data_IF_301444972375
#
_entry.id   IF_301444972375
#
_cell.length_a   1.000
_cell.length_b   1.000
_cell.length_c   1.000
_cell.angle_alpha   90.00
_cell.angle_beta   90.00
_cell.angle_gamma   90.00
#
_symmetry.space_group_name_H-M   'P 1'
#
loop_
_entity.id
_entity.type
_entity.pdbx_description
1 polymer ?
#
# COMPACT_ATOMS: atom_id res chain seq x y z
N UNK A 1 -8.20 -12.42 17.73
CA UNK A 1 -7.65 -11.05 18.64
C UNK A 1 -8.76 -10.73 19.34
N UNK A 2 -8.22 -10.45 20.58
CA UNK A 2 -9.35 -9.78 20.85
C UNK A 2 -9.80 -8.09 20.66
N UNK A 3 -10.99 -7.88 20.52
CA UNK A 3 -11.33 -6.24 19.47
C UNK A 3 -10.65 -5.33 20.07
N UNK A 4 -9.61 -5.04 21.14
CA UNK A 4 -9.07 -3.94 21.73
C UNK A 4 -7.29 -4.40 21.36
N UNK A 5 -6.72 -4.73 20.84
CA UNK A 5 -5.10 -5.00 21.13
C UNK A 5 -4.61 -4.07 20.25
N UNK A 6 -5.11 -3.27 19.40
CA UNK A 6 -4.40 -2.13 19.03
C UNK A 6 -4.71 -0.75 19.73
N UNK A 7 -5.53 -0.91 20.70
CA UNK A 7 -6.63 0.68 21.19
C UNK A 7 -5.56 1.59 21.50
N UNK A 8 -4.33 1.48 21.47
CA UNK A 8 -3.18 2.87 21.23
C UNK A 8 -2.35 3.28 19.75
N UNK A 9 -2.98 2.20 18.81
CA UNK A 9 -2.20 2.34 17.61
C UNK A 9 -2.50 3.54 16.62
N UNK A 10 -2.50 3.91 15.88
CA UNK A 10 -2.49 4.82 14.97
C UNK A 10 -2.05 4.45 13.35
N UNK A 11 -2.76 4.09 12.87
CA UNK A 11 -2.43 3.99 11.43
C UNK A 11 -3.02 4.81 10.53
N UNK A 12 -2.40 5.08 9.52
CA UNK A 12 -2.31 5.67 8.48
C UNK A 12 -2.43 4.56 6.80
N UNK A 13 -3.40 4.61 5.94
CA UNK A 13 -3.38 3.47 4.99
C UNK A 13 -3.92 4.86 3.50
N UNK A 14 -3.09 4.87 2.66
CA UNK A 14 -3.56 5.29 1.61
C UNK A 14 -3.85 4.64 0.40
N UNK A 15 -4.90 5.16 -0.36
CA UNK A 15 -5.42 4.76 -1.31
C UNK A 15 -6.56 3.74 -0.85
N UNK A 16 -7.06 3.88 0.74
CA UNK A 16 -7.90 3.55 1.40
C UNK A 16 -9.70 3.69 0.97
N UNK A 17 -9.95 4.94 -0.07
CA UNK A 17 -11.67 4.81 -0.34
C UNK A 17 -11.75 3.00 -0.43
N UNK A 18 -11.27 2.38 -1.09
CA UNK A 18 -11.81 1.10 -2.03
C UNK A 18 -10.96 -0.48 -1.85
N UNK A 19 -11.45 -1.21 -1.99
CA UNK A 19 -10.21 -2.63 -2.80
C UNK A 19 -9.42 -2.96 -1.57
N UNK A 20 -8.27 -3.66 -1.78
CA UNK A 20 -7.35 -3.68 -0.22
C UNK A 20 -7.24 -2.82 0.61
N UNK A 21 -7.13 -1.38 0.56
CA UNK A 21 -6.82 -0.48 1.33
C UNK A 21 -8.33 -0.24 2.06
N UNK A 22 -9.34 0.03 1.51
CA UNK A 22 -10.76 -0.64 2.55
C UNK A 22 -10.80 -2.13 3.42
N UNK A 23 -10.62 -2.79 2.82
CA UNK A 23 -10.38 -4.08 3.62
C UNK A 23 -9.30 -4.08 4.46
N UNK A 24 -7.96 -3.37 4.13
CA UNK A 24 -7.11 -3.06 5.60
C UNK A 24 -7.11 -2.58 6.25
N UNK A 25 -7.98 -1.44 6.02
CA UNK A 25 -8.76 -0.17 6.78
C UNK A 25 -9.55 -0.95 8.42
N UNK A 26 -10.78 -1.72 7.11
CA UNK A 26 -11.54 -2.47 8.28
C UNK A 26 -10.90 -3.61 9.72
N UNK A 27 -10.04 -3.94 8.71
CA UNK A 27 -9.16 -5.24 9.36
C UNK A 27 -8.41 -4.45 11.41
N UNK A 28 -7.99 -2.60 10.49
CA UNK A 28 -7.19 -2.62 11.53
C UNK A 28 -8.41 -1.74 12.34
N UNK A 29 -9.54 -1.00 12.42
CA UNK A 29 -10.74 -0.93 13.02
C UNK A 29 -10.90 -1.86 13.99
N UNK A 30 -11.44 -2.76 13.32
CA UNK A 30 -12.11 -3.96 14.09
C UNK A 30 -11.12 -4.52 15.25
N UNK A 31 -9.95 -4.42 14.56
CA UNK A 31 -8.05 -4.73 16.09
C UNK A 31 -8.39 -3.86 16.76
N UNK A 32 -9.17 -2.47 16.48
CA UNK A 32 -9.16 -1.61 17.94
C UNK A 32 -8.62 -0.08 17.77
N UNK A 33 -7.64 0.00 16.40
CA UNK A 33 -6.96 0.94 15.91
C UNK A 33 -7.56 2.51 15.96
N UNK A 34 -6.80 3.27 16.18
CA UNK A 34 -7.19 4.09 15.08
C UNK A 34 -6.79 4.71 13.31
N UNK A 35 -7.54 4.91 12.93
CA UNK A 35 -7.03 4.56 11.08
C UNK A 35 -7.39 6.14 10.94
N UNK A 36 -6.44 6.51 9.87
CA UNK A 36 -6.53 7.79 9.24
C UNK A 36 -6.24 7.41 7.60
N UNK A 37 -7.23 7.69 6.58
CA UNK A 37 -7.33 7.26 5.40
C UNK A 37 -7.19 8.21 4.61
N UNK A 38 -6.62 7.83 2.95
CA UNK A 38 -6.78 8.70 2.06
C UNK A 38 -7.27 8.47 0.89
N UNK A 39 -7.90 9.14 -0.30
CA UNK A 39 -7.94 8.85 -1.56
C UNK A 39 -8.17 9.84 -2.21
N UNK A 40 -7.80 10.27 -3.26
CA UNK A 40 -7.70 11.30 -4.52
C UNK A 40 -9.42 11.09 -5.20
N UNK A 41 -10.29 9.68 -4.76
CA UNK A 41 -11.25 9.58 -5.04
C UNK A 41 -12.33 10.19 -4.21
N UNK A 42 -12.64 11.27 -4.18
CA UNK A 42 -13.43 12.28 -2.94
C UNK A 42 -15.28 11.62 -3.06
N UNK A 43 -15.76 11.05 -3.79
CA UNK A 43 -17.25 10.42 -3.87
C UNK A 43 -16.86 9.04 -3.36
N UNK A 44 -15.78 7.83 -3.54
CA UNK A 44 -15.55 6.41 -2.84
C UNK A 44 -15.07 7.01 -1.29
N UNK A 45 -14.15 8.23 -1.29
CA UNK A 45 -13.54 8.95 0.27
C UNK A 45 -14.84 8.77 0.61
N UNK A 46 -15.67 9.39 0.44
CA UNK A 46 -17.32 10.05 1.25
C UNK A 46 -18.16 8.93 1.54
N UNK A 47 -18.46 7.68 0.45
CA UNK A 47 -19.14 6.80 0.99
C UNK A 47 -18.39 5.39 2.15
N UNK A 48 -17.07 5.29 1.81
CA UNK A 48 -16.12 4.98 2.73
C UNK A 48 -16.41 5.37 4.29
N UNK A 49 -16.25 7.10 4.37
CA UNK A 49 -16.02 8.03 5.70
C UNK A 49 -17.40 7.61 6.17
N UNK A 50 -18.70 7.57 5.35
CA UNK A 50 -19.91 7.76 6.03
C UNK A 50 -19.97 5.84 6.50
N UNK A 51 -19.66 4.87 6.02
CA UNK A 51 -19.66 3.26 6.25
C UNK A 51 -18.95 3.31 7.68
N UNK A 52 -17.33 4.24 7.83
CA UNK A 52 -16.96 3.82 9.17
C UNK A 52 -17.40 4.79 10.03
N UNK A 53 -18.01 5.74 9.49
CA UNK A 53 -18.00 6.42 10.93
C UNK A 53 -19.35 6.27 11.44
N UNK A 54 -20.06 5.36 10.94
CA UNK A 54 -21.12 5.08 11.72
C UNK A 54 -20.73 3.99 13.29
N UNK A 55 -19.70 3.52 13.20
CA UNK A 55 -18.85 2.19 14.17
C UNK A 55 -18.00 2.66 14.61
N UNK A 56 -17.03 3.11 14.06
CA UNK A 56 -15.88 4.22 14.93
C UNK A 56 -15.77 5.44 14.52
N UNK A 57 -16.34 6.18 14.82
CA UNK A 57 -16.32 7.91 14.74
C UNK A 57 -15.17 8.57 15.67
N UNK A 58 -14.79 8.14 16.70
CA UNK A 58 -13.73 8.53 17.36
C UNK A 58 -12.33 8.01 16.62
N UNK A 59 -12.49 6.93 16.07
CA UNK A 59 -11.48 6.27 15.65
C UNK A 59 -10.82 6.15 14.25
N UNK A 60 -11.24 7.05 13.79
CA UNK A 60 -11.53 7.37 12.23
C UNK A 60 -11.26 8.39 11.71
N UNK A 61 -10.61 8.83 10.61
CA UNK A 61 -10.40 9.88 10.34
C UNK A 61 -10.34 9.32 8.43
N UNK A 62 -11.06 10.49 7.92
CA UNK A 62 -10.54 10.79 6.13
C UNK A 62 -10.46 12.24 5.90
N UNK A 63 -9.42 12.23 4.59
CA UNK A 63 -8.84 13.02 3.98
C UNK A 63 -8.62 12.77 2.52
N UNK A 64 -9.23 13.87 1.81
CA UNK A 64 -9.19 13.54 0.20
C UNK A 64 -7.46 14.25 0.17
N UNK A 65 -6.65 13.19 -0.33
CA UNK A 65 -5.20 14.05 -0.68
C UNK A 65 -4.75 13.13 -1.82
N UNK A 66 -3.84 13.33 -2.68
CA UNK A 66 -3.26 13.52 -3.65
C UNK A 66 -1.63 12.90 -3.09
N UNK A 67 -1.18 11.26 -2.87
CA UNK A 67 -0.33 11.12 -2.52
C UNK A 67 1.01 11.68 -3.06
N UNK A 68 0.81 12.04 -4.67
CA UNK A 68 2.00 12.96 -5.11
C UNK A 68 2.00 14.61 -4.80
N UNK A 69 1.30 15.08 -4.09
CA UNK A 69 1.28 16.06 -3.42
C UNK A 69 2.40 16.42 -1.98
N UNK A 70 3.37 17.11 -1.76
CA UNK A 70 4.07 16.32 -0.34
C UNK A 70 2.85 17.35 0.49
N UNK A 71 2.48 18.47 0.08
CA UNK A 71 1.30 19.50 0.83
C UNK A 71 0.30 18.31 1.13
N UNK A 72 -0.43 17.65 0.39
CA UNK A 72 -1.35 17.14 0.87
C UNK A 72 -1.14 16.27 2.20
N UNK A 73 0.20 15.33 1.55
CA UNK A 73 0.76 14.54 2.58
C UNK A 73 1.23 14.93 3.47
N UNK A 74 2.19 15.83 3.94
CA UNK A 74 2.30 16.65 5.27
C UNK A 74 0.96 16.67 5.86
N UNK A 75 -0.22 17.52 5.43
CA UNK A 75 -1.69 17.92 5.88
C UNK A 75 -2.17 16.39 6.36
N UNK A 76 -2.13 15.66 5.79
CA UNK A 76 -2.50 14.13 5.98
C UNK A 76 -1.85 13.79 7.25
N UNK A 77 -0.54 13.70 7.69
CA UNK A 77 0.07 13.38 8.59
C UNK A 77 -0.08 14.28 9.78
N UNK A 78 -0.20 15.96 9.71
CA UNK A 78 -0.60 16.87 10.58
C UNK A 78 -2.03 16.62 11.49
N UNK A 79 -2.87 16.43 10.58
CA UNK A 79 -4.18 15.91 11.12
C UNK A 79 -4.85 14.78 11.76
N UNK A 80 -3.63 13.95 11.53
CA UNK A 80 -3.67 12.30 11.89
C UNK A 80 -3.22 12.34 13.34
N UNK A 81 -1.73 13.14 13.26
CA UNK A 81 -1.49 13.67 14.50
C UNK A 81 -2.00 14.59 15.67
N UNK A 82 -2.89 15.39 15.07
CA UNK A 82 -4.28 16.46 15.66
C UNK A 82 -4.74 15.31 16.55
N UNK A 83 -5.53 14.13 15.56
CA UNK A 83 -6.48 13.97 16.12
C UNK A 83 -6.17 12.64 16.73
N UNK A 84 -4.87 11.78 16.57
CA UNK A 84 -4.37 10.70 17.60
C UNK A 84 -3.37 10.70 18.29
N UNK A 85 -2.56 11.75 18.11
CA UNK A 85 -1.16 12.09 18.82
C UNK A 85 -0.18 11.28 18.15
N UNK A 86 -0.04 10.67 17.19
CA UNK A 86 1.00 9.51 16.98
C UNK A 86 0.72 9.42 15.30
N UNK A 87 1.52 8.20 15.00
CA UNK A 87 1.08 7.38 13.71
C UNK A 87 2.54 6.71 14.01
N UNK A 88 1.57 5.59 14.25
CA UNK A 88 2.58 3.70 14.38
C UNK A 88 2.85 2.85 13.40
N UNK A 89 2.00 3.32 12.41
CA UNK A 89 2.11 2.31 11.58
C UNK A 89 1.77 3.14 10.29
N UNK A 90 2.39 3.26 9.16
CA UNK A 90 2.08 3.74 7.28
C UNK A 90 2.27 2.58 6.56
N UNK A 91 1.00 2.74 6.26
CA UNK A 91 0.26 1.35 4.62
C UNK A 91 0.28 2.06 3.72
N UNK A 92 1.64 1.74 2.79
CA UNK A 92 1.91 2.39 1.29
C UNK A 92 1.07 1.57 0.38
N UNK A 93 -0.19 2.01 0.26
CA UNK A 93 -1.07 0.85 -0.59
C UNK A 93 -1.22 1.94 -1.75
N UNK A 94 -2.20 2.73 -2.32
CA UNK A 94 -2.50 3.83 -3.29
C UNK A 94 -1.47 3.50 -4.32
N UNK A 95 -1.93 3.28 -5.53
CA UNK A 95 -1.04 2.76 -6.12
C UNK A 95 -2.20 2.12 -8.04
N UNK A 96 -1.51 2.44 -9.23
CA UNK A 96 -2.44 2.63 -10.21
C UNK A 96 -1.94 1.52 -11.24
N UNK A 97 -2.37 0.41 -12.18
CA UNK A 97 -2.16 -0.44 -13.17
C UNK A 97 -1.40 0.60 -14.03
N UNK A 98 -0.57 -0.11 -15.00
CA UNK A 98 -0.30 0.48 -16.49
C UNK A 98 -1.00 -0.14 -17.34
N UNK A 99 -1.04 -0.27 -18.76
CA UNK A 99 -1.98 -0.78 -20.01
C UNK A 99 -1.01 -2.36 -20.47
N UNK A 100 -0.02 -3.21 -19.91
CA UNK A 100 1.05 -4.08 -20.34
C UNK A 100 1.68 -3.53 -21.30
N UNK A 101 2.13 -1.90 -21.54
CA UNK A 101 3.11 -1.67 -22.53
C UNK A 101 4.50 -2.31 -22.49
N UNK A 102 5.01 -2.60 -22.99
CA UNK A 102 6.73 -3.28 -23.40
C UNK A 102 7.30 -1.97 -23.44
N UNK A 103 8.41 -1.60 -23.18
CA UNK A 103 9.44 -0.44 -23.20
C UNK A 103 9.23 0.25 -24.57
N UNK A 104 9.22 -0.41 -25.49
CA UNK A 104 9.17 0.44 -26.67
C UNK A 104 7.90 1.03 -27.60
N UNK A 105 6.54 0.77 -26.58
CA UNK A 105 5.24 1.23 -26.69
C UNK A 105 4.60 2.27 -25.51
N UNK A 106 5.46 2.08 -24.58
CA UNK A 106 5.07 2.94 -23.25
C UNK A 106 5.13 4.25 -23.44
N UNK A 107 4.10 4.99 -23.80
CA UNK A 107 4.16 6.14 -23.66
C UNK A 107 4.08 7.35 -22.43
N UNK A 108 5.06 8.29 -22.01
CA UNK A 108 5.54 9.32 -21.46
C UNK A 108 4.64 9.77 -20.59
N UNK A 109 3.11 9.84 -20.95
CA UNK A 109 2.11 10.44 -19.80
C UNK A 109 1.87 8.69 -18.96
N UNK A 110 2.02 7.76 -20.11
CA UNK A 110 2.15 6.58 -18.62
C UNK A 110 3.13 5.96 -17.63
N UNK A 111 4.34 6.41 -18.81
CA UNK A 111 5.25 6.61 -18.07
C UNK A 111 5.52 7.36 -16.63
N UNK A 112 5.27 8.70 -16.92
CA UNK A 112 5.19 9.86 -15.64
C UNK A 112 4.38 9.41 -14.83
N UNK A 113 2.97 9.43 -15.23
CA UNK A 113 1.58 9.01 -14.40
C UNK A 113 2.12 7.88 -13.28
N UNK A 114 2.80 7.25 -13.83
CA UNK A 114 2.91 5.77 -12.99
C UNK A 114 4.31 5.69 -11.86
N UNK A 115 4.93 6.79 -12.04
CA UNK A 115 6.65 7.02 -11.63
C UNK A 115 5.87 7.62 -10.61
N UNK A 116 5.24 8.87 -10.82
CA UNK A 116 4.30 9.59 -9.51
C UNK A 116 3.56 9.19 -8.88
N UNK A 117 2.31 8.43 -9.45
CA UNK A 117 1.49 7.82 -8.47
C UNK A 117 2.38 6.56 -7.25
N UNK A 118 2.94 5.36 -7.89
CA UNK A 118 3.28 4.30 -7.56
C UNK A 118 4.55 4.51 -6.82
N UNK A 119 5.36 5.45 -7.20
CA UNK A 119 7.10 5.78 -6.56
C UNK A 119 7.23 6.84 -5.66
N UNK A 120 6.90 8.00 -6.43
CA UNK A 120 7.29 9.02 -5.27
C UNK A 120 6.12 9.63 -4.46
N UNK A 121 4.71 8.71 -4.67
CA UNK A 121 3.45 9.05 -3.77
C UNK A 121 4.15 7.80 -2.37
N UNK A 122 4.49 7.16 -2.73
CA UNK A 122 4.97 5.98 -1.66
C UNK A 122 6.12 6.64 -0.92
N UNK A 123 7.00 7.46 -1.71
CA UNK A 123 8.68 8.05 -1.11
C UNK A 123 7.67 9.44 -0.32
N UNK A 124 7.21 10.30 -0.69
CA UNK A 124 6.29 11.48 -0.09
C UNK A 124 5.81 10.93 1.52
N UNK A 125 5.12 9.76 1.34
CA UNK A 125 4.68 9.28 2.96
C UNK A 125 5.84 8.71 3.89
N UNK A 126 6.26 8.03 2.93
CA UNK A 126 7.54 7.48 4.19
C UNK A 126 8.24 8.34 4.57
N UNK A 127 8.74 9.06 3.83
CA UNK A 127 9.31 11.05 4.44
C UNK A 127 8.52 11.22 5.52
N UNK A 128 6.63 11.51 5.25
CA UNK A 128 6.24 12.32 6.34
C UNK A 128 6.13 11.34 7.50
N UNK A 129 6.15 9.68 7.57
CA UNK A 129 6.12 9.08 8.18
C UNK A 129 7.35 8.66 9.30
N UNK A 130 8.33 8.89 8.30
CA UNK A 130 9.60 8.74 9.48
C UNK A 130 9.90 9.99 9.71
N UNK A 131 9.57 11.14 9.65
CA UNK A 131 9.61 12.32 10.06
C UNK A 131 9.02 12.37 11.63
N UNK A 132 7.77 11.67 11.63
CA UNK A 132 6.68 11.99 12.52
C UNK A 132 7.09 10.61 13.65
N UNK A 133 7.78 9.41 12.84
CA UNK A 133 8.05 8.26 14.00
C UNK A 133 9.35 9.04 14.80
N UNK A 134 10.15 9.46 13.99
CA UNK A 134 11.19 9.85 14.85
C UNK A 134 11.47 10.89 16.07
N UNK A 135 10.31 11.95 15.98
CA UNK A 135 9.76 13.23 16.84
C UNK A 135 8.77 12.14 17.90
N UNK A 136 8.50 11.41 17.61
CA UNK A 136 6.95 11.71 18.55
C UNK A 136 7.49 10.01 19.87
N UNK A 137 6.60 10.47 21.02
CA UNK A 137 7.16 9.79 22.08
C UNK A 137 6.18 8.32 22.43
N UNK A 138 6.58 6.99 22.51
CA UNK A 138 7.86 6.60 22.11
C UNK A 138 8.37 7.07 20.48
N UNK A 139 9.15 6.75 20.36
CA UNK A 139 9.61 7.08 18.73
C UNK A 139 9.49 5.47 18.27
N UNK A 140 9.74 5.86 16.97
CA UNK A 140 9.82 4.54 16.24
C UNK A 140 8.14 4.11 15.22
N UNK A 141 7.98 3.14 14.37
CA UNK A 141 6.88 2.51 13.78
C UNK A 141 7.12 1.80 12.82
N UNK A 142 6.31 1.06 12.36
CA UNK A 142 6.45 0.62 11.27
C UNK A 142 5.88 0.67 9.61
N UNK A 143 6.44 0.46 8.68
CA UNK A 143 6.14 1.14 7.39
C UNK A 143 5.68 -0.14 6.54
N UNK A 144 4.56 -0.20 5.74
CA UNK A 144 4.22 -1.30 5.01
C UNK A 144 4.11 -1.28 3.96
N UNK A 145 4.68 -1.61 2.72
CA UNK A 145 4.77 -0.77 1.29
C UNK A 145 3.90 -2.51 0.48
N UNK A 146 2.84 -1.89 -0.19
CA UNK A 146 2.40 -2.86 -1.29
C UNK A 146 2.91 -2.94 -2.75
N UNK A 147 3.83 -3.83 -2.43
CA UNK A 147 4.70 -4.55 -3.70
C UNK A 147 3.74 -5.47 -4.29
N UNK A 148 4.70 -6.34 -5.37
CA UNK A 148 3.99 -7.23 -6.52
C UNK A 148 4.55 -7.88 -6.64
N UNK A 149 4.43 -8.81 -7.14
CA UNK A 149 5.49 -10.24 -8.53
C UNK A 149 6.44 -9.26 -9.24
N UNK A 150 5.64 -8.18 -9.84
CA UNK A 150 6.17 -7.06 -10.54
C UNK A 150 7.46 -6.25 -9.76
N UNK A 151 7.61 -7.00 -8.77
CA UNK A 151 8.91 -5.85 -7.80
C UNK A 151 10.40 -6.84 -8.29
N UNK A 152 10.48 -8.29 -8.44
CA UNK A 152 11.55 -8.79 -8.59
C UNK A 152 11.19 -9.82 -10.04
N UNK A 153 10.07 -9.78 -10.77
CA UNK A 153 10.06 -10.00 -11.98
C UNK A 153 9.72 -9.16 -13.44
N UNK A 154 10.08 -9.36 -14.41
CA UNK A 154 9.85 -8.19 -15.48
C UNK A 154 7.90 -8.55 -16.38
N UNK A 155 8.52 -9.93 -16.35
CA UNK A 155 6.74 -10.42 -17.39
C UNK A 155 5.22 -10.44 -16.31
N UNK A 156 5.34 -9.71 -15.27
CA UNK A 156 4.04 -9.36 -14.60
C UNK A 156 3.24 -8.21 -15.07
N UNK A 157 3.60 -7.61 -15.56
CA UNK A 157 3.14 -6.23 -15.75
C UNK A 157 3.53 -5.50 -17.15
N UNK A 158 2.98 -4.33 -17.66
CA UNK A 158 4.30 -3.05 -18.43
C UNK A 158 5.26 -3.02 -17.85
N UNK A 159 5.92 -2.03 -18.47
CA UNK A 159 7.49 -1.17 -18.18
C UNK A 159 7.32 -0.51 -16.87
N UNK A 160 6.19 0.83 -17.18
CA UNK A 160 5.83 1.60 -16.38
C UNK A 160 6.17 1.33 -14.78
N UNK A 161 4.65 0.33 -14.62
CA UNK A 161 4.49 -0.31 -13.52
C UNK A 161 5.80 -1.62 -12.62
N UNK A 162 6.31 -2.73 -13.50
CA UNK A 162 7.60 -3.16 -13.31
C UNK A 162 8.50 -2.47 -12.32
N UNK A 163 8.78 -0.96 -12.95
CA UNK A 163 9.97 -0.27 -12.33
C UNK A 163 9.57 0.44 -11.43
N UNK A 164 8.20 1.10 -11.34
CA UNK A 164 8.03 1.13 -10.29
C UNK A 164 7.75 0.52 -8.88
N UNK A 165 7.20 -1.00 -8.89
CA UNK A 165 7.15 -1.69 -8.23
C UNK A 165 8.54 -2.59 -7.82
N UNK A 166 9.71 -2.10 -8.24
CA UNK A 166 10.78 -2.58 -8.14
C UNK A 166 11.63 -1.48 -7.27
N UNK A 167 11.26 -0.12 -7.74
CA UNK A 167 11.54 0.85 -7.25
C UNK A 167 10.97 0.98 -5.83
N UNK A 168 9.75 -0.03 -5.12
CA UNK A 168 9.37 0.39 -3.89
C UNK A 168 10.25 -0.58 -3.52
N UNK A 169 10.88 -2.10 -4.09
CA UNK A 169 11.44 -2.35 -3.15
C UNK A 169 12.73 -1.93 -2.53
N UNK A 170 13.39 -1.35 -3.71
CA UNK A 170 14.88 -0.19 -3.22
C UNK A 170 14.20 1.15 -1.92
N UNK A 171 13.25 1.38 -1.97
CA UNK A 171 12.58 2.35 -1.43
C UNK A 171 12.52 1.41 0.54
N UNK A 172 11.63 0.46 0.23
CA UNK A 172 11.46 -0.42 1.33
C UNK A 172 13.61 -0.93 2.23
N UNK A 173 14.20 -1.45 1.01
CA UNK A 173 15.28 -1.83 1.84
C UNK A 173 15.73 -0.67 2.23
N UNK A 174 15.96 0.76 1.52
CA UNK A 174 16.75 2.08 2.50
C UNK A 174 16.46 2.51 3.23
N UNK A 175 15.15 2.20 3.73
CA UNK A 175 14.54 3.04 4.67
C UNK A 175 13.94 1.61 6.01
N UNK A 176 14.49 0.29 5.64
CA UNK A 176 14.97 -0.36 6.68
C UNK A 176 16.36 -0.02 6.88
N UNK A 177 17.20 -0.17 6.51
CA UNK A 177 18.73 0.07 6.92
C UNK A 177 18.81 1.33 7.52
N UNK A 178 18.50 2.40 6.87
CA UNK A 178 18.58 3.83 7.74
C UNK A 178 17.87 3.83 9.18
N UNK A 179 16.82 3.54 8.95
CA UNK A 179 15.90 4.12 10.38
C UNK A 179 15.44 2.88 11.31
N UNK A 180 16.40 1.16 10.92
CA UNK A 180 15.84 0.34 11.78
C UNK A 180 16.41 0.60 13.33
N UNK A 181 17.72 0.89 13.41
CA UNK A 181 18.12 1.49 14.86
C UNK A 181 17.24 2.39 15.54
N UNK A 182 16.67 3.43 14.76
CA UNK A 182 15.56 4.78 15.06
C UNK A 182 14.58 3.73 16.03
N UNK A 183 14.01 2.51 15.79
CA UNK A 183 12.89 1.62 15.93
C UNK A 183 11.58 2.24 15.05
N UNK A 184 11.84 2.24 13.96
CA UNK A 184 11.34 2.07 12.59
C UNK A 184 11.78 1.33 11.53
N UNK A 185 10.34 0.11 11.36
CA UNK A 185 10.38 -0.81 10.42
C UNK A 185 10.29 -0.35 9.02
N UNK A 186 10.90 -0.98 7.94
CA UNK A 186 9.76 -1.35 6.97
C UNK A 186 9.78 -2.45 6.25
N UNK A 187 8.97 -2.90 5.93
CA UNK A 187 8.41 -4.41 4.85
C UNK A 187 7.60 -4.33 3.67
N UNK A 188 8.03 -4.96 3.05
CA UNK A 188 7.12 -4.98 1.71
C UNK A 188 6.43 -6.33 1.24
N UNK A 189 4.88 -6.31 1.23
CA UNK A 189 4.52 -7.50 0.93
C UNK A 189 4.09 -8.16 -0.86
N UNK A 190 4.80 -8.49 -1.28
CA UNK A 190 5.32 -8.65 -2.49
C UNK A 190 4.05 -9.65 -3.08
N UNK A 191 3.10 -9.07 -3.43
CA UNK A 191 1.43 -9.40 -4.03
C UNK A 191 1.66 -9.88 -5.58
N UNK A 192 0.93 -10.89 -5.28
CA UNK A 192 0.11 -11.93 -6.43
C UNK A 192 -1.11 -10.97 -7.45
N UNK A 193 -1.63 -12.09 -7.76
CA UNK A 193 -2.71 -11.79 -8.31
C UNK A 193 -4.09 -11.37 -6.60
N UNK A 194 -5.15 -10.19 -7.06
CA UNK A 194 -6.13 -9.83 -6.01
C UNK A 194 -6.98 -10.76 -6.48
N UNK A 195 -8.34 -11.10 -5.61
CA UNK A 195 -9.48 -10.93 -5.48
C UNK A 195 -9.71 -9.61 -6.02
N UNK A 196 -11.38 -8.88 -6.25
CA UNK A 196 -11.55 -7.42 -6.07
C UNK A 196 -10.65 -6.49 -6.00
N UNK A 197 -10.51 -6.04 -7.10
CA UNK A 197 -9.50 -4.44 -6.58
C UNK A 197 -9.98 -3.52 -7.64
N UNK A 198 -10.17 -2.45 -7.34
CA UNK A 198 -9.83 -1.06 -7.85
C UNK A 198 -8.67 -0.67 -9.02
N UNK A 199 -7.63 -1.37 -9.23
CA UNK A 199 -6.67 -1.26 -9.88
C UNK A 199 -7.04 -1.65 -11.42
N UNK A 200 -8.30 -2.53 -11.75
CA UNK A 200 -8.84 -2.89 -12.85
C UNK A 200 -9.47 -1.55 -13.69
N UNK A 201 -9.07 -0.52 -12.69
CA UNK A 201 -10.22 0.95 -13.10
C UNK A 201 -9.13 1.21 -14.35
N UNK A 202 -7.86 1.11 -14.23
CA UNK A 202 -6.72 1.89 -15.02
C UNK A 202 -7.21 1.24 -16.94
N UNK A 203 -7.48 0.29 -16.85
CA UNK A 203 -8.36 -0.46 -17.82
C UNK A 203 -9.42 0.28 -18.60
N UNK A 204 -10.00 0.75 -18.55
CA UNK A 204 -11.22 1.66 -18.80
C UNK A 204 -10.47 2.59 -19.78
N UNK A 205 -9.62 3.21 -19.98
CA UNK A 205 -8.87 3.54 -21.11
C UNK A 205 -8.27 2.80 -22.25
N UNK A 206 -8.29 1.87 -22.20
CA UNK A 206 -7.55 0.52 -23.21
C UNK A 206 -6.40 0.09 -22.38
N UNK A 207 -6.11 -1.39 -23.39
CA UNK A 207 -4.89 -2.29 -22.77
C UNK A 207 -4.38 -2.43 -23.83
N UNK A 208 -2.66 -2.59 -23.97
CA UNK A 208 -2.13 -3.20 -25.14
C UNK A 208 -2.17 -4.55 -25.06
N UNK A 209 -3.16 -4.93 -26.36
CA UNK A 209 -3.48 -6.94 -25.78
C UNK A 209 -2.43 -7.43 -26.34
N UNK A 210 -1.43 -6.91 -27.16
CA UNK A 210 -0.12 -7.54 -27.42
C UNK A 210 0.82 -8.18 -26.24
N UNK A 211 1.01 -6.84 -25.39
CA UNK A 211 1.67 -6.57 -24.23
C UNK A 211 0.90 -7.88 -23.13
N UNK A 212 -0.18 -7.91 -22.93
CA UNK A 212 -1.40 -8.80 -22.18
C UNK A 212 -0.40 -9.89 -22.47
N UNK A 213 -0.93 -10.25 -23.77
CA UNK A 213 -0.73 -11.84 -24.63
C UNK A 213 0.76 -12.32 -23.70
N UNK A 214 1.71 -11.19 -24.24
CA UNK A 214 3.08 -12.04 -24.16
C UNK A 214 3.28 -12.12 -22.44
N UNK A 215 2.69 -10.90 -21.79
CA UNK A 215 3.01 -11.49 -20.04
C UNK A 215 2.35 -12.98 -19.83
N UNK A 216 1.15 -13.15 -20.64
CA UNK A 216 0.20 -14.51 -19.94
C UNK A 216 0.99 -15.26 -20.80
N UNK A 217 1.58 -15.14 -21.58
CA UNK A 217 2.86 -16.38 -22.06
C UNK A 217 3.82 -16.58 -21.60
N UNK A 218 4.17 -15.60 -20.81
CA UNK A 218 5.50 -15.52 -19.86
C UNK A 218 5.18 -16.29 -18.57
N UNK A 219 3.90 -16.15 -18.33
CA UNK A 219 3.32 -16.50 -16.54
C UNK A 219 2.18 -17.32 -16.80
N UNK A 220 2.07 -18.60 -17.59
CA UNK A 220 1.07 -19.40 -17.83
C UNK A 220 0.42 -19.79 -16.94
N UNK A 221 0.78 -19.49 -15.58
CA UNK A 221 -0.01 -20.47 -14.26
C UNK A 221 -1.15 -19.49 -13.28
N UNK A 222 -0.86 -18.51 -14.13
CA UNK A 222 -1.81 -17.77 -13.13
C UNK A 222 -3.44 -18.58 -13.73
N UNK A 223 -4.64 -18.74 -12.56
CA UNK A 223 -5.82 -18.91 -13.00
C UNK A 223 -6.85 -18.24 -11.59
N UNK A 224 -7.36 -17.22 -12.71
CA UNK A 224 -8.45 -16.42 -11.96
C UNK A 224 -9.21 -16.93 -10.83
N UNK A 225 -9.60 -16.78 -9.54
CA UNK A 225 -10.29 -17.55 -8.49
C UNK A 225 -9.56 -18.33 -7.77
N UNK A 226 -8.19 -19.00 -8.59
CA UNK A 226 -7.37 -19.85 -8.20
C UNK A 226 -6.28 -19.74 -7.46
N UNK A 227 -5.53 -18.71 -7.80
CA UNK A 227 -4.61 -18.14 -7.88
C UNK A 227 -4.41 -16.89 -6.99
N UNK A 228 -5.59 -16.00 -6.67
CA UNK A 228 -5.72 -14.94 -6.53
C UNK A 228 -5.94 -15.22 -4.74
N UNK A 229 -4.74 -14.18 -4.29
CA UNK A 229 -4.78 -14.06 -2.69
C UNK A 229 -5.99 -13.04 -2.37
N UNK A 230 -6.61 -13.39 -1.20
CA UNK A 230 -8.19 -12.82 -0.43
C UNK A 230 -7.39 -11.14 0.32
N UNK A 231 -8.53 -10.53 0.28
CA UNK A 231 -8.11 -9.33 0.31
C UNK A 231 -7.49 -9.16 1.83
N UNK A 232 -8.86 -10.05 2.62
CA UNK A 232 -8.24 -10.29 4.19
C UNK A 232 -7.48 -11.06 4.37
N UNK A 233 -6.32 -11.99 3.84
CA UNK A 233 -5.81 -12.23 4.18
C UNK A 233 -4.38 -11.34 4.27
N UNK A 234 -4.48 -10.29 3.18
CA UNK A 234 -3.34 -9.14 3.29
C UNK A 234 -3.64 -8.21 4.10
N UNK A 235 -4.88 -8.25 4.59
CA UNK A 235 -5.05 -7.46 5.48
C UNK A 235 -5.22 -7.88 7.34
N UNK A 236 -4.93 -9.07 7.66
CA UNK A 236 -5.03 -9.84 8.73
C UNK A 236 -3.24 -9.90 8.83
N UNK A 237 -2.50 -10.05 7.42
CA UNK A 237 -0.79 -10.33 7.84
C UNK A 237 -0.36 -8.70 7.90
N UNK A 238 -1.08 -7.63 7.57
CA UNK A 238 -0.92 -6.05 7.82
C UNK A 238 -0.58 -5.65 9.06
N UNK A 239 -2.19 -6.41 9.98
CA UNK A 239 -2.27 -6.23 11.72
C UNK A 239 -1.36 -7.07 12.08
N UNK A 240 -0.87 -8.03 11.79
CA UNK A 240 0.39 -9.15 12.24
C UNK A 240 1.67 -8.38 12.43
N UNK A 241 2.04 -7.58 11.56
CA UNK A 241 3.15 -6.82 11.24
C UNK A 241 2.70 -5.08 12.42
N UNK A 242 1.60 -4.93 13.01
CA UNK A 242 1.94 -4.14 14.17
C UNK A 242 2.56 -4.72 15.50
N UNK A 243 2.99 -6.10 15.77
CA UNK A 243 3.34 -6.20 16.42
C UNK A 243 4.91 -6.17 16.16
N UNK A 244 5.40 -5.21 16.93
CA UNK A 244 6.88 -4.50 16.62
C UNK A 244 8.06 -5.49 16.42
N UNK A 245 7.86 -6.71 17.79
CA UNK A 245 8.78 -7.77 17.24
C UNK A 245 8.73 -8.29 16.26
N UNK A 246 7.57 -8.67 15.34
CA UNK A 246 7.75 -9.26 14.13
C UNK A 246 7.90 -8.37 13.49
N UNK A 247 7.27 -6.92 13.11
CA UNK A 247 8.06 -6.08 12.08
C UNK A 247 9.37 -5.96 12.53
N UNK A 248 10.30 -5.71 13.40
CA UNK A 248 11.33 -5.95 13.58
C UNK A 248 12.36 -6.93 12.95
N UNK A 249 11.68 -7.91 13.42
CA UNK A 249 12.07 -9.62 12.47
C UNK A 249 12.13 -9.84 10.81
N UNK A 250 11.08 -8.77 10.83
CA UNK A 250 11.01 -8.86 9.25
C UNK A 250 11.44 -7.49 8.52
N UNK A 251 11.96 -6.31 9.22
CA UNK A 251 12.76 -5.41 8.66
C UNK A 251 13.45 -5.88 7.50
N UNK A 252 13.16 -4.96 6.37
CA UNK A 252 13.75 -5.11 4.63
C UNK A 252 13.72 -5.62 3.82
N UNK A 253 12.85 -7.12 4.69
CA UNK A 253 12.45 -8.01 3.83
C UNK A 253 11.20 -7.51 2.88
N UNK A 254 11.26 -8.59 1.75
CA UNK A 254 9.94 -8.60 0.03
C UNK A 254 9.65 -9.94 1.02
N UNK A 255 8.25 -9.62 1.01
CA UNK A 255 7.69 -11.38 1.96
C UNK A 255 6.63 -11.88 0.49
N UNK A 256 6.91 -12.87 0.02
CA UNK A 256 5.91 -13.34 -1.27
C UNK A 256 4.70 -13.69 -0.36
N UNK A 257 3.60 -12.66 -0.63
CA UNK A 257 2.15 -12.86 -0.64
C UNK A 257 1.12 -13.26 -1.48
N UNK A 258 1.49 -14.52 -2.52
CA UNK A 258 1.24 -14.77 -4.03
C UNK A 258 0.68 -16.18 -4.50
N UNK A 259 0.48 -16.94 -3.06
CA UNK A 259 -0.06 -18.47 -3.69
C UNK A 259 0.99 -19.38 -4.32
N UNK A 260 2.71 -18.85 -4.52
CA UNK A 260 3.01 -19.61 -5.52
C UNK A 260 2.94 -19.15 -6.54
N UNK A 261 2.54 -17.96 -7.35
CA UNK A 261 2.56 -18.02 -8.75
C UNK A 261 3.28 -16.24 -8.45
N UNK A 262 4.40 -16.52 -9.37
CA UNK A 262 4.69 -17.75 -10.52
C UNK A 262 5.15 -18.75 -9.47
N UNK A 263 5.01 -19.86 -9.92
CA UNK A 263 6.18 -20.94 -8.87
C UNK A 263 7.24 -20.65 -8.71
N UNK A 264 8.12 -20.83 -7.51
CA UNK A 264 9.23 -20.64 -7.17
C UNK A 264 10.37 -22.01 -7.54
#
# INVERSE_FOLDING_TARGET
MTSQALSNTTVVVTGAAGGLGKVITTAFLEAGANVAICDINKDRLDAAAQEFSTDFADKFLAREADTTSEVAVDQLFQDTVKKFGRVDILVNNAAVMDSFDPAGTCSHEIWDRLLNINLTGPFLTTKAAVKTMETQTPPGGTIINMGSNASICGSNAGVAYTVTKHGILGLTRNTAAFYGEKGITCTMLQLGGLEATNISDAFAKGMNMEGLELMQKNMPCFKRGVTDVPLRDVAKFCVLLADRSIAKSMNGAAVPFNKNWPPA
#
